data_IF_396148232692
#
_entry.id   IF_396148232692
#
_cell.length_a   1.000
_cell.length_b   1.000
_cell.length_c   1.000
_cell.angle_alpha   90.00
_cell.angle_beta   90.00
_cell.angle_gamma   90.00
#
_symmetry.space_group_name_H-M   'P 1'
#
loop_
_entity.id
_entity.type
_entity.pdbx_description
1 polymer ?
#
# COMPACT_ATOMS: atom_id res chain seq x y z
N UNK A 1 0.28 -23.33 3.96
CA UNK A 1 0.34 -22.24 4.80
C UNK A 1 0.02 -21.18 4.49
N UNK A 2 -1.67 -20.74 4.40
CA UNK A 2 -2.36 -19.69 3.71
C UNK A 2 -1.42 -18.52 4.91
N UNK A 3 -0.82 -17.72 3.49
CA UNK A 3 -0.51 -16.56 3.84
C UNK A 3 -1.48 -15.48 4.26
N UNK A 4 -1.60 -15.11 5.13
CA UNK A 4 -2.52 -14.23 5.70
C UNK A 4 -2.01 -12.79 5.56
N UNK A 5 -2.61 -12.79 4.01
CA UNK A 5 -1.81 -10.86 3.76
C UNK A 5 -2.72 -10.42 4.64
N UNK A 6 -2.09 -9.34 5.12
CA UNK A 6 -2.62 -8.11 6.41
C UNK A 6 -3.26 -7.42 5.23
N UNK A 7 -4.09 -7.38 4.52
CA UNK A 7 -5.19 -7.05 3.53
C UNK A 7 -6.00 -5.32 4.26
N UNK A 8 -4.69 -4.35 3.69
CA UNK A 8 -5.11 -3.01 4.83
C UNK A 8 -6.37 -2.68 3.47
N UNK A 9 -7.69 -2.22 4.17
CA UNK A 9 -8.13 -2.08 3.19
C UNK A 9 -7.60 -0.10 2.96
N UNK A 10 -7.95 -0.11 2.21
CA UNK A 10 -7.18 1.70 1.16
C UNK A 10 -7.85 2.54 0.37
N UNK A 11 -7.76 3.57 0.53
CA UNK A 11 -8.28 4.43 -0.73
C UNK A 11 -7.67 4.59 -1.67
N UNK A 12 -7.55 4.05 -3.08
CA UNK A 12 -6.86 4.95 -4.09
C UNK A 12 -7.11 5.83 -4.98
N UNK A 13 -6.76 6.90 -4.77
CA UNK A 13 -6.99 8.46 -5.36
C UNK A 13 -7.00 8.21 -6.54
N UNK A 14 -5.83 7.51 -7.23
CA UNK A 14 -6.50 7.05 -8.30
C UNK A 14 -6.76 6.28 -9.36
N UNK A 15 -7.23 5.47 -8.87
CA UNK A 15 -8.73 4.15 -8.91
C UNK A 15 -10.00 4.93 -8.68
N UNK A 16 -9.79 6.24 -7.86
CA UNK A 16 -10.79 6.51 -7.19
C UNK A 16 -11.91 5.35 -6.39
N UNK A 17 -11.33 4.52 -6.00
CA UNK A 17 -11.75 3.28 -5.22
C UNK A 17 -11.07 2.61 -4.11
N UNK A 18 -12.08 2.11 -2.84
CA UNK A 18 -11.69 1.44 -1.87
C UNK A 18 -10.66 0.64 -2.67
N UNK A 19 -9.35 -0.32 -1.92
CA UNK A 19 -9.09 -0.84 -2.79
C UNK A 19 -8.27 -1.77 -1.54
N UNK A 20 -8.05 -3.19 -1.58
CA UNK A 20 -7.34 -4.01 -1.00
C UNK A 20 -5.34 -4.10 -1.48
N UNK A 21 -5.19 -3.21 -0.23
CA UNK A 21 -3.67 -2.65 -0.51
C UNK A 21 -2.75 -4.30 0.02
N UNK A 22 -1.90 -4.08 -1.58
CA UNK A 22 -0.80 -5.49 -1.94
C UNK A 22 0.88 -4.96 -0.70
N UNK A 23 0.33 -5.65 0.69
CA UNK A 23 2.08 -5.45 1.04
C UNK A 23 3.14 -5.79 0.41
N UNK A 24 4.24 -4.70 -0.50
CA UNK A 24 5.71 -5.58 -1.09
C UNK A 24 6.23 -4.81 -0.16
N UNK A 25 7.29 -6.30 0.39
CA UNK A 25 8.67 -5.74 1.08
C UNK A 25 9.77 -5.58 0.02
N UNK A 26 10.51 -4.58 -0.29
CA UNK A 26 11.41 -4.41 -0.53
C UNK A 26 12.30 -4.33 0.05
N UNK A 27 13.27 -4.87 0.60
CA UNK A 27 14.66 -4.95 1.35
C UNK A 27 14.21 -4.33 2.87
N UNK A 28 14.39 -3.93 3.06
CA UNK A 28 14.07 -2.93 4.26
C UNK A 28 12.88 -1.61 4.35
N UNK A 29 12.20 -1.66 3.29
CA UNK A 29 11.16 -0.93 2.70
C UNK A 29 9.90 -2.05 2.53
N UNK A 30 9.15 -1.55 3.25
CA UNK A 30 7.74 -1.98 3.04
C UNK A 30 6.90 -1.14 2.64
N UNK A 31 6.13 -1.67 1.45
CA UNK A 31 5.42 -0.41 0.79
C UNK A 31 3.65 -1.21 1.09
N UNK A 32 2.62 -0.26 0.71
CA UNK A 32 1.07 -0.70 0.57
C UNK A 32 0.83 -0.19 -0.95
N UNK A 33 1.01 -1.60 -1.67
CA UNK A 33 0.67 -0.86 -3.13
C UNK A 33 -0.97 -1.01 -3.46
N UNK A 34 -1.23 -0.24 -4.55
CA UNK A 34 -2.96 -0.21 -5.14
C UNK A 34 -2.86 -1.76 -6.22
N UNK A 35 -3.75 -2.51 -6.00
CA UNK A 35 -3.02 -4.15 -7.05
C UNK A 35 -3.83 -3.92 -8.02
N UNK A 36 -4.77 -2.73 -8.52
CA UNK A 36 -5.20 -2.04 -10.07
C UNK A 36 -4.33 -0.97 -10.43
N UNK A 37 -3.49 0.01 -10.14
CA UNK A 37 -2.95 0.64 -10.97
C UNK A 37 -1.14 0.79 -10.19
N UNK A 38 -1.05 -0.64 -9.83
CA UNK A 38 0.29 -0.74 -8.96
C UNK A 38 1.00 0.11 -8.58
N UNK A 39 0.27 1.05 -7.90
CA UNK A 39 0.86 2.63 -7.46
C UNK A 39 0.86 2.45 -6.02
N UNK A 40 2.07 2.60 -5.34
CA UNK A 40 2.29 2.96 -4.06
C UNK A 40 0.94 3.51 -3.38
N UNK A 41 0.14 3.46 -2.39
CA UNK A 41 0.08 3.98 -1.46
C UNK A 41 0.54 4.65 -0.19
N UNK A 42 1.00 3.67 0.57
CA UNK A 42 1.49 3.95 1.84
C UNK A 42 2.95 3.63 1.48
N UNK A 43 3.77 3.83 2.44
CA UNK A 43 4.99 3.11 2.86
C UNK A 43 5.13 3.15 4.15
N UNK A 44 5.74 2.68 5.06
CA UNK A 44 6.55 2.07 6.64
C UNK A 44 7.91 2.01 6.22
N UNK A 45 8.01 3.31 7.29
CA UNK A 45 9.61 4.00 6.83
C UNK A 45 9.96 3.59 8.51
N UNK A 46 10.47 2.18 8.77
CA UNK A 46 10.74 1.42 10.31
C UNK A 46 9.83 1.80 11.48
N UNK A 47 9.07 2.55 11.72
CA UNK A 47 8.16 3.18 13.00
C UNK A 47 7.08 3.27 12.44
N UNK A 48 6.54 3.51 11.26
CA UNK A 48 5.22 4.38 10.60
C UNK A 48 4.68 4.19 9.66
N UNK A 49 3.83 4.16 9.47
CA UNK A 49 2.80 4.13 8.59
C UNK A 49 3.07 5.28 7.29
N UNK A 50 3.22 5.80 6.26
CA UNK A 50 3.12 6.88 5.79
C UNK A 50 2.36 7.09 4.53
N UNK A 51 1.24 7.35 4.31
CA UNK A 51 -0.11 7.83 3.34
C UNK A 51 1.19 8.46 2.12
N UNK A 52 1.00 8.10 1.35
CA UNK A 52 1.46 8.82 -0.16
C UNK A 52 -0.02 9.34 -0.70
N UNK A 53 -0.24 10.28 -0.52
CA UNK A 53 -1.06 11.40 -1.25
C UNK A 53 0.18 11.96 -2.34
N UNK A 54 -0.82 11.10 -3.33
CA UNK A 54 0.16 12.21 -5.00
C UNK A 54 0.11 13.76 -4.56
N UNK A 55 1.41 14.18 -4.26
CA UNK A 55 1.48 15.76 -4.39
C UNK A 55 1.71 16.17 -5.71
N UNK A 56 0.68 16.42 -6.70
CA UNK A 56 0.84 17.02 -8.10
C UNK A 56 1.52 18.47 -7.69
#
# INVERSE_FOLDING_TARGET
MAMKLVTHRTYCTDCKCLVMGVQEKNGNQLKLLCPKCKRPLWTFSGYTWRYLKKID
#
